data_IF_178417409523
#
_entry.id   IF_178417409523
#
_cell.length_a   1.000
_cell.length_b   1.000
_cell.length_c   1.000
_cell.angle_alpha   90.00
_cell.angle_beta   90.00
_cell.angle_gamma   90.00
#
_symmetry.space_group_name_H-M   'P 1'
#
loop_
_entity.id
_entity.type
_entity.pdbx_description
1 polymer ?
#
# COMPACT_ATOMS: atom_id res chain seq x y z
N UNK A 1 6.59 12.32 -10.47
CA UNK A 1 5.45 13.17 -8.87
C UNK A 1 5.78 12.44 -8.04
N UNK A 2 5.12 11.53 -7.50
CA UNK A 2 5.42 10.16 -6.54
C UNK A 2 7.16 9.81 -5.79
N UNK A 3 7.86 9.40 -7.06
CA UNK A 3 8.89 9.48 -6.61
C UNK A 3 9.89 10.45 -6.32
N UNK A 4 9.16 11.81 -6.64
CA UNK A 4 10.13 13.16 -6.47
C UNK A 4 10.03 13.33 -4.91
N UNK A 5 8.43 13.01 -4.32
CA UNK A 5 8.35 13.09 -3.56
C UNK A 5 8.95 11.93 -2.28
N UNK A 6 9.18 10.71 -2.70
CA UNK A 6 9.85 10.41 -2.02
C UNK A 6 10.69 10.58 -1.36
N UNK A 7 11.77 10.76 -2.54
CA UNK A 7 13.39 11.49 -2.91
C UNK A 7 13.23 12.43 -1.54
N UNK A 8 12.12 13.36 -1.73
CA UNK A 8 12.28 14.71 -0.59
C UNK A 8 12.52 14.02 0.45
N UNK A 9 11.52 13.45 0.78
CA UNK A 9 11.15 12.95 2.60
C UNK A 9 12.48 12.24 2.85
N UNK A 10 12.80 11.27 1.95
CA UNK A 10 13.99 10.49 2.10
C UNK A 10 15.78 11.80 2.66
N UNK A 11 15.60 12.38 1.58
CA UNK A 11 16.65 13.55 1.60
C UNK A 11 16.38 14.16 3.26
N UNK A 12 15.22 14.38 4.00
CA UNK A 12 15.01 14.87 4.65
C UNK A 12 15.00 14.32 6.29
N UNK A 13 14.51 13.04 6.12
CA UNK A 13 14.98 11.83 7.35
C UNK A 13 16.15 11.60 7.66
N UNK A 14 17.63 12.07 6.66
CA UNK A 14 18.72 11.97 6.56
C UNK A 14 19.34 12.82 7.30
N UNK A 15 18.79 14.59 6.80
CA UNK A 15 19.06 15.44 7.17
C UNK A 15 18.92 15.65 8.86
N UNK A 16 17.55 15.26 9.13
CA UNK A 16 17.37 15.23 10.21
C UNK A 16 17.42 14.08 11.60
N UNK A 17 17.85 13.05 11.20
CA UNK A 17 17.97 11.91 11.42
C UNK A 17 16.84 10.94 12.38
N UNK A 18 15.72 11.09 10.93
CA UNK A 18 13.98 11.04 11.64
C UNK A 18 13.37 10.40 10.36
N UNK A 19 13.07 9.10 10.68
CA UNK A 19 12.21 8.59 9.39
C UNK A 19 10.59 9.54 9.50
N UNK A 20 10.51 9.59 8.30
CA UNK A 20 9.62 10.60 7.73
C UNK A 20 8.96 9.45 6.46
N UNK A 21 7.14 9.16 7.23
CA UNK A 21 6.74 8.05 6.29
C UNK A 21 5.69 9.02 5.17
N UNK A 22 5.68 8.29 3.92
CA UNK A 22 4.82 8.62 2.71
C UNK A 22 4.09 7.87 2.69
N UNK A 23 2.87 7.81 2.96
CA UNK A 23 1.24 7.00 2.51
C UNK A 23 0.44 7.46 1.28
N UNK A 24 0.28 6.58 0.70
CA UNK A 24 -0.64 7.29 -0.36
C UNK A 24 -2.01 6.94 -0.58
N UNK A 25 -3.28 7.86 -0.43
CA UNK A 25 -4.42 7.35 -0.55
C UNK A 25 -5.08 7.51 -2.31
N UNK A 26 -5.23 6.35 -2.84
CA UNK A 26 -5.29 6.30 -3.77
C UNK A 26 -6.44 5.20 -4.55
N UNK A 27 -7.61 5.85 -5.13
CA UNK A 27 -8.79 5.08 -5.71
C UNK A 27 -8.77 4.46 -6.91
N UNK A 28 -8.39 3.60 -7.33
CA UNK A 28 -8.21 2.43 -8.23
C UNK A 28 -8.60 1.22 -7.82
N UNK A 29 -7.88 0.34 -8.90
CA UNK A 29 -7.11 -1.26 -9.41
C UNK A 29 -6.46 -1.41 -8.53
N UNK A 30 -6.17 -2.74 -7.84
CA UNK A 30 -5.15 -3.33 -7.11
C UNK A 30 -4.06 -3.28 -7.73
N UNK A 31 -3.85 -3.28 -9.09
CA UNK A 31 -2.87 -3.34 -10.54
C UNK A 31 -2.46 -2.13 -9.92
N UNK A 32 -3.53 -0.82 -10.05
CA UNK A 32 -3.02 0.36 -9.85
C UNK A 32 -2.32 0.66 -8.67
N UNK A 33 -3.11 0.72 -7.75
CA UNK A 33 -2.77 0.38 -6.18
C UNK A 33 -0.99 0.44 -6.04
N UNK A 34 -0.77 -1.34 -6.39
CA UNK A 34 0.43 -1.45 -6.44
C UNK A 34 1.80 -1.07 -7.36
N UNK A 35 1.36 -0.06 -8.08
CA UNK A 35 2.30 0.52 -8.78
C UNK A 35 3.05 1.57 -8.38
N UNK A 36 2.54 2.03 -6.62
CA UNK A 36 2.44 3.56 -5.88
C UNK A 36 3.37 2.88 -5.29
N UNK A 37 3.69 1.68 -4.88
CA UNK A 37 5.09 1.19 -4.00
C UNK A 37 6.06 1.40 -4.66
N UNK A 38 6.43 2.11 -6.32
CA UNK A 38 7.55 2.03 -7.04
C UNK A 38 8.42 0.95 -6.83
N UNK A 39 9.37 0.99 -7.29
CA UNK A 39 10.35 0.06 -7.79
C UNK A 39 11.43 0.04 -7.16
N UNK A 40 12.74 -0.94 -7.13
CA UNK A 40 13.72 -0.70 -6.05
C UNK A 40 14.76 0.15 -6.86
N UNK A 41 14.63 0.65 -7.56
CA UNK A 41 15.11 1.50 -8.97
C UNK A 41 14.46 2.92 -8.31
N UNK A 42 13.11 2.89 -8.33
CA UNK A 42 12.27 4.71 -8.26
C UNK A 42 11.40 4.17 -7.22
N UNK A 43 11.38 4.59 -5.83
CA UNK A 43 10.37 4.22 -4.78
C UNK A 43 9.63 4.73 -4.82
N UNK A 44 7.97 4.36 -4.49
CA UNK A 44 7.61 5.32 -3.91
C UNK A 44 6.78 5.45 -3.20
N UNK A 45 5.55 5.29 -2.84
CA UNK A 45 5.48 5.43 -1.05
C UNK A 45 5.79 4.63 -0.31
N UNK A 46 6.12 4.51 0.64
CA UNK A 46 5.91 3.56 1.77
C UNK A 46 4.93 2.31 1.63
N UNK A 47 3.88 3.01 1.84
CA UNK A 47 3.18 2.34 1.46
C UNK A 47 1.65 2.87 0.59
N UNK A 48 0.86 2.27 -0.50
CA UNK A 48 -0.74 2.91 -0.38
C UNK A 48 -1.32 2.12 0.69
N UNK A 49 -2.42 3.14 0.77
CA UNK A 49 -3.60 2.69 1.48
C UNK A 49 -4.29 1.27 1.04
N UNK A 50 -4.96 -0.02 1.46
CA UNK A 50 -5.60 -0.90 1.27
C UNK A 50 -7.13 -0.86 1.58
N UNK A 51 -7.65 -0.71 0.54
CA UNK A 51 -9.13 -0.28 1.21
C UNK A 51 -10.13 -1.55 0.86
N UNK A 52 -9.44 -3.07 0.30
CA UNK A 52 -9.80 -4.10 0.12
C UNK A 52 -11.16 -4.83 0.83
N UNK A 53 -10.81 -4.25 2.44
CA UNK A 53 -11.91 -4.35 3.49
C UNK A 53 -12.77 -3.88 3.37
N UNK A 54 -12.52 -2.21 2.71
CA UNK A 54 -13.79 -1.66 2.32
C UNK A 54 -14.90 -1.73 1.58
N UNK A 55 -13.95 -2.35 0.16
CA UNK A 55 -14.48 -2.25 -0.88
C UNK A 55 -15.04 -4.08 -1.14
N UNK A 56 -14.78 -5.40 -0.33
CA UNK A 56 -14.74 -6.37 -0.84
C UNK A 56 -15.18 -7.39 0.60
N UNK A 57 -15.68 -6.65 1.90
CA UNK A 57 -15.82 -6.93 3.07
C UNK A 57 -17.01 -6.70 3.52
N UNK A 58 -18.22 -7.07 3.94
CA UNK A 58 -19.46 -6.65 3.93
C UNK A 58 -19.80 -7.13 5.19
N UNK A 59 -20.61 -6.65 5.81
CA UNK A 59 -21.61 -6.85 6.75
C UNK A 59 -22.82 -7.53 6.74
N UNK A 60 -23.58 -6.82 5.30
CA UNK A 60 -24.76 -7.85 4.89
C UNK A 60 -24.68 -7.01 3.76
N UNK A 61 -24.83 -8.58 2.52
CA UNK A 61 -24.48 -9.92 3.48
C UNK A 61 -23.30 -10.27 3.77
N UNK A 62 -23.07 -10.82 5.11
CA UNK A 62 -22.22 -11.04 6.12
C UNK A 62 -21.16 -11.50 5.11
N UNK A 63 -19.91 -11.17 4.71
CA UNK A 63 -19.02 -12.16 4.23
C UNK A 63 -18.36 -13.39 4.91
N UNK A 64 -18.36 -14.43 4.14
CA UNK A 64 -17.61 -15.47 4.86
C UNK A 64 -16.63 -16.01 5.34
N UNK A 65 -15.40 -16.64 6.01
CA UNK A 65 -14.30 -16.94 6.72
C UNK A 65 -13.55 -16.92 5.54
N UNK A 66 -13.92 -18.01 4.40
CA UNK A 66 -13.24 -17.99 2.66
C UNK A 66 -13.00 -16.77 2.31
N UNK A 67 -14.13 -15.42 2.19
CA UNK A 67 -14.26 -14.91 1.15
C UNK A 67 -13.44 -13.51 2.02
N UNK A 68 -13.48 -13.43 3.39
CA UNK A 68 -12.02 -13.19 4.28
C UNK A 68 -10.86 -13.54 3.84
N UNK A 69 -10.45 -14.17 4.07
CA UNK A 69 -9.20 -14.79 3.89
C UNK A 69 -8.96 -14.67 2.26
N UNK A 70 -9.96 -14.87 0.96
CA UNK A 70 -9.48 -14.49 -0.31
C UNK A 70 -9.38 -13.13 -0.29
N UNK A 71 -9.48 -12.00 0.51
CA UNK A 71 -9.24 -11.09 0.63
C UNK A 71 -8.12 -10.56 0.68
N UNK A 72 -7.45 -11.52 1.92
CA UNK A 72 -6.39 -10.78 2.58
C UNK A 72 -5.26 -11.31 1.27
N UNK A 73 -5.38 -12.76 1.43
CA UNK A 73 -4.26 -13.27 -0.19
C UNK A 73 -4.00 -12.60 -1.30
N UNK A 74 -5.69 -12.00 -1.93
CA UNK A 74 -5.80 -11.04 -2.62
C UNK A 74 -4.44 -10.42 -2.80
N UNK A 75 -4.46 -9.32 -1.61
CA UNK A 75 -2.98 -8.90 -1.49
C UNK A 75 -1.58 -8.59 -1.26
N UNK A 76 -1.77 -9.77 -0.41
CA UNK A 76 -0.52 -10.10 -0.10
C UNK A 76 0.04 -11.03 -1.23
N UNK A 77 -0.12 -11.79 -2.24
CA UNK A 77 -0.08 -12.32 -3.44
C UNK A 77 0.61 -11.15 -4.48
N UNK A 78 0.68 -9.92 -4.34
CA UNK A 78 0.58 -8.85 -5.13
C UNK A 78 1.59 -8.31 -4.21
N UNK A 79 1.97 -8.51 -2.91
CA UNK A 79 3.01 -7.53 -2.56
C UNK A 79 4.49 -8.48 -2.72
N UNK A 80 5.24 -8.03 -3.60
CA UNK A 80 6.62 -8.53 -3.89
C UNK A 80 7.59 -7.87 -2.63
N UNK A 81 8.26 -9.25 -2.40
CA UNK A 81 9.75 -9.07 -1.27
C UNK A 81 10.10 -8.03 -0.71
N UNK A 82 10.13 -7.16 0.86
CA UNK A 82 10.50 -6.56 1.29
C UNK A 82 9.21 -5.08 1.40
N UNK A 83 8.38 -5.40 0.67
CA UNK A 83 7.53 -3.89 0.69
C UNK A 83 6.08 -4.33 2.14
N UNK A 84 5.81 -3.04 2.54
CA UNK A 84 5.17 -3.07 3.57
C UNK A 84 3.95 -3.38 3.12
N UNK A 85 2.63 -4.56 3.96
CA UNK A 85 1.27 -4.54 3.85
C UNK A 85 0.55 -3.03 4.88
N UNK A 86 -0.39 -3.08 4.68
CA UNK A 86 -1.48 -2.25 5.40
C UNK A 86 -2.87 -2.73 5.26
N UNK A 87 -3.67 -2.63 6.31
CA UNK A 87 -5.03 -2.80 6.45
C UNK A 87 -5.80 -1.58 6.88
N UNK A 88 -6.71 -1.33 6.00
CA UNK A 88 -7.71 -0.19 6.76
C UNK A 88 -9.25 -0.99 6.84
#
# INVERSE_FOLDING_TARGET
MVVEWRELLDNKSREENRTRVLMLEAYGTLDQTMRYYGTSSAPGGHFPFNFLFITDVHYEPESSAEEISATINKYLDQITDGRTPNWV
#
